data_IF_161552512527
#
_entry.id   IF_161552512527
#
_cell.length_a   1.000
_cell.length_b   1.000
_cell.length_c   1.000
_cell.angle_alpha   90.00
_cell.angle_beta   90.00
_cell.angle_gamma   90.00
#
_symmetry.space_group_name_H-M   'P 1'
#
loop_
_entity.id
_entity.type
_entity.pdbx_description
1 polymer ?
#
# COMPACT_ATOMS: atom_id res chain seq x y z
N UNK A 1 -17.83 -17.09 4.96
CA UNK A 1 -16.60 -16.56 5.13
C UNK A 1 -16.48 -15.66 6.14
N UNK A 2 -15.82 -15.88 6.95
CA UNK A 2 -15.71 -15.16 8.21
C UNK A 2 -14.99 -13.90 8.20
N UNK A 3 -16.08 -12.65 8.33
CA UNK A 3 -15.29 -11.64 7.94
C UNK A 3 -15.18 -10.88 9.44
N UNK A 4 -14.26 -10.35 9.89
CA UNK A 4 -13.98 -9.83 11.47
C UNK A 4 -15.22 -8.59 11.18
N UNK A 5 -15.75 -9.08 12.60
CA UNK A 5 -16.87 -7.68 12.73
C UNK A 5 -16.71 -6.62 13.14
N UNK A 6 -17.21 -6.02 12.04
CA UNK A 6 -16.77 -4.72 11.84
C UNK A 6 -17.91 -3.15 12.80
N UNK A 7 -18.32 -3.80 13.80
CA UNK A 7 -19.35 -3.04 14.66
C UNK A 7 -18.97 -3.52 15.90
N UNK A 8 -19.20 -2.27 17.47
CA UNK A 8 -19.33 -3.10 18.50
C UNK A 8 -21.07 -3.62 18.83
N UNK A 9 -20.75 -4.53 19.63
CA UNK A 9 -22.09 -5.09 19.54
C UNK A 9 -23.39 -4.22 20.45
N UNK A 10 -24.47 -3.87 20.30
CA UNK A 10 -25.65 -3.34 20.81
C UNK A 10 -26.43 -4.02 21.69
N UNK A 11 -26.83 -3.66 22.86
CA UNK A 11 -27.17 -4.21 23.82
C UNK A 11 -28.45 -5.04 23.31
N UNK A 12 -28.01 -6.43 23.31
CA UNK A 12 -29.01 -7.17 22.82
C UNK A 12 -28.73 -8.62 22.31
N UNK A 13 -27.12 -8.59 22.00
CA UNK A 13 -26.22 -9.37 21.19
C UNK A 13 -25.62 -10.48 22.28
N UNK A 14 -26.49 -10.94 22.75
CA UNK A 14 -26.01 -12.24 24.00
C UNK A 14 -25.17 -13.57 23.35
N UNK A 15 -23.59 -13.41 23.41
CA UNK A 15 -23.09 -14.09 23.57
C UNK A 15 -21.15 -14.43 22.90
N UNK A 16 -20.48 -12.71 22.68
CA UNK A 16 -19.55 -12.80 22.22
C UNK A 16 -18.73 -11.56 23.02
N UNK A 17 -17.52 -12.13 22.83
CA UNK A 17 -16.20 -11.91 23.66
C UNK A 17 -15.55 -10.33 23.16
N UNK A 18 -14.50 -10.13 24.00
CA UNK A 18 -13.31 -8.67 23.42
C UNK A 18 -13.08 -9.31 22.43
N UNK A 19 -12.31 -8.44 21.44
CA UNK A 19 -11.49 -8.43 20.16
C UNK A 19 -10.24 -9.89 20.58
N UNK A 20 -10.37 -10.47 19.51
CA UNK A 20 -8.93 -12.17 20.03
C UNK A 20 -7.65 -11.73 19.82
N UNK A 21 -7.33 -10.82 19.40
CA UNK A 21 -6.09 -10.13 18.50
C UNK A 21 -6.40 -8.60 17.90
N UNK A 22 -4.82 -8.30 17.82
CA UNK A 22 -4.67 -6.53 17.43
C UNK A 22 -5.75 -6.09 16.06
N UNK A 23 -5.48 -7.34 15.12
CA UNK A 23 -6.43 -6.90 13.89
C UNK A 23 -7.76 -6.66 14.47
N UNK A 24 -8.66 -7.51 15.14
CA UNK A 24 -9.55 -7.40 15.22
C UNK A 24 -10.23 -6.30 16.19
N UNK A 25 -9.12 -5.67 17.15
CA UNK A 25 -9.63 -4.22 18.08
C UNK A 25 -9.56 -2.88 16.80
N UNK A 26 -7.84 -3.46 16.16
CA UNK A 26 -8.40 -2.33 15.36
C UNK A 26 -9.42 -1.57 13.84
N UNK A 27 -9.76 -3.06 13.77
CA UNK A 27 -11.34 -2.99 13.02
C UNK A 27 -12.50 -2.95 13.72
N UNK A 28 -12.18 -2.87 14.92
CA UNK A 28 -13.75 -2.95 15.63
C UNK A 28 -13.72 -1.11 16.05
N UNK A 29 -12.43 -0.81 16.22
CA UNK A 29 -12.62 0.73 16.54
C UNK A 29 -12.82 1.37 15.61
N UNK A 30 -12.40 1.27 14.36
CA UNK A 30 -12.71 2.09 12.80
C UNK A 30 -13.82 2.07 12.04
N UNK A 31 -14.68 1.10 12.86
CA UNK A 31 -16.02 1.05 12.83
C UNK A 31 -16.84 2.28 13.35
N UNK A 32 -16.60 2.46 14.60
CA UNK A 32 -16.68 3.64 15.33
C UNK A 32 -16.31 5.02 14.81
N UNK A 33 -14.82 5.05 14.66
CA UNK A 33 -14.05 6.45 13.86
C UNK A 33 -14.80 6.38 12.78
N UNK A 34 -15.41 5.33 11.77
CA UNK A 34 -16.28 5.84 10.60
C UNK A 34 -17.60 6.32 10.80
N UNK A 35 -17.99 5.78 11.17
CA UNK A 35 -19.55 6.47 12.38
C UNK A 35 -19.09 7.63 12.46
N UNK A 36 -18.40 8.50 13.25
CA UNK A 36 -18.15 9.85 13.21
C UNK A 36 -17.58 10.42 12.39
N UNK A 37 -17.05 10.42 11.57
CA UNK A 37 -16.30 10.72 10.03
C UNK A 37 -17.72 10.83 9.66
N UNK A 38 -18.93 10.23 9.33
CA UNK A 38 -20.03 10.48 8.48
C UNK A 38 -20.93 11.30 8.77
N UNK A 39 -20.97 11.70 10.74
CA UNK A 39 -21.55 12.36 11.42
C UNK A 39 -20.88 13.66 11.08
N UNK A 40 -19.68 14.12 10.88
CA UNK A 40 -18.85 15.71 10.62
C UNK A 40 -18.95 15.68 8.99
N UNK A 41 -18.90 15.01 8.04
CA UNK A 41 -19.70 14.73 6.93
C UNK A 41 -19.98 13.51 5.94
N UNK A 42 -21.02 14.06 5.90
CA UNK A 42 -21.93 12.89 4.95
C UNK A 42 -21.30 12.23 3.63
N UNK A 43 -21.28 10.94 2.99
CA UNK A 43 -21.30 10.35 2.00
C UNK A 43 -21.00 11.08 0.90
N UNK A 44 -22.43 11.75 0.91
CA UNK A 44 -23.40 12.53 -0.48
C UNK A 44 -22.22 14.03 -0.37
N UNK A 45 -22.05 14.25 0.71
CA UNK A 45 -21.49 15.60 0.60
C UNK A 45 -19.60 15.27 0.08
N UNK A 46 -19.04 14.00 0.92
CA UNK A 46 -18.16 13.95 0.04
C UNK A 46 -17.80 13.81 -1.55
N UNK A 47 -18.71 13.24 -1.94
CA UNK A 47 -18.81 12.77 -3.69
C UNK A 47 -19.55 14.24 -4.48
N UNK A 48 -19.46 15.17 -3.75
CA UNK A 48 -20.46 16.01 -4.38
C UNK A 48 -18.82 17.23 -4.15
N UNK A 49 -18.48 17.06 -3.14
CA UNK A 49 -16.83 17.50 -3.24
C UNK A 49 -16.02 17.13 -3.63
N UNK A 50 -15.58 15.99 -4.22
CA UNK A 50 -14.82 15.38 -5.37
C UNK A 50 -15.20 16.05 -6.96
N UNK A 51 -16.29 16.56 -7.03
CA UNK A 51 -16.26 17.81 -8.63
C UNK A 51 -15.12 18.53 -8.62
N UNK A 52 -14.56 18.72 -7.19
CA UNK A 52 -13.51 19.95 -7.32
C UNK A 52 -12.03 19.31 -6.91
N UNK A 53 -11.78 17.96 -6.79
CA UNK A 53 -10.24 17.13 -7.03
C UNK A 53 -10.35 16.71 -8.17
N UNK A 54 -8.75 17.10 -8.84
CA UNK A 54 -8.04 16.65 -9.80
C UNK A 54 -7.82 15.43 -10.06
N UNK A 55 -7.73 14.37 -11.52
CA UNK A 55 -8.20 13.39 -11.21
C UNK A 55 -7.02 12.58 -10.73
N UNK A 56 -7.22 11.04 -9.99
CA UNK A 56 -6.08 10.64 -9.41
C UNK A 56 -4.71 10.34 -10.17
N UNK A 57 -3.55 10.46 -10.12
CA UNK A 57 -2.34 9.70 -10.87
C UNK A 57 -2.34 8.35 -10.71
N UNK A 58 -1.41 7.89 -12.09
CA UNK A 58 -1.54 6.60 -12.24
C UNK A 58 -0.74 5.97 -11.72
N UNK A 59 -1.13 5.08 -10.69
CA UNK A 59 -0.44 4.57 -9.62
C UNK A 59 -0.07 3.23 -10.15
N UNK A 60 -0.27 2.26 -11.10
CA UNK A 60 -0.18 1.00 -11.32
C UNK A 60 0.63 1.70 -12.81
N UNK A 61 0.72 2.51 -13.73
CA UNK A 61 1.50 2.80 -14.63
C UNK A 61 3.23 3.57 -13.78
N UNK A 62 2.79 4.28 -12.75
CA UNK A 62 4.30 4.45 -12.01
C UNK A 62 5.37 3.53 -11.76
N UNK A 63 4.43 2.48 -11.25
CA UNK A 63 5.28 1.26 -10.70
C UNK A 63 5.74 0.35 -11.74
N UNK A 64 4.70 0.00 -13.10
CA UNK A 64 6.06 -0.28 -14.30
C UNK A 64 6.64 0.37 -14.68
N UNK A 65 6.37 1.67 -14.98
CA UNK A 65 7.34 2.68 -15.75
C UNK A 65 8.74 2.42 -14.81
N UNK A 66 8.37 2.51 -13.32
CA UNK A 66 9.86 2.63 -12.77
C UNK A 66 10.42 1.27 -12.35
N UNK A 67 9.49 0.24 -12.46
CA UNK A 67 10.62 -1.28 -12.43
C UNK A 67 11.05 -1.32 -13.82
N UNK A 68 10.20 -1.30 -15.26
CA UNK A 68 11.28 -0.89 -16.39
C UNK A 68 12.56 -0.17 -16.47
N UNK A 69 12.23 1.38 -15.88
CA UNK A 69 13.59 1.76 -15.98
C UNK A 69 14.95 1.48 -15.16
N UNK A 70 14.83 0.41 -14.37
CA UNK A 70 15.20 -0.12 -12.89
C UNK A 70 15.98 -1.39 -13.00
N UNK A 71 15.56 -2.06 -14.19
CA UNK A 71 15.27 -3.43 -14.39
C UNK A 71 14.91 -4.30 -12.41
N UNK A 72 14.56 -3.32 -11.50
CA UNK A 72 14.60 -3.96 -10.01
C UNK A 72 12.61 -3.86 -9.86
N UNK A 73 12.43 -4.16 -8.84
CA UNK A 73 11.10 -4.33 -8.25
C UNK A 73 11.03 -2.67 -7.76
N UNK A 74 9.90 -1.83 -8.27
CA UNK A 74 9.58 -0.58 -7.72
C UNK A 74 8.92 -0.53 -6.38
N UNK A 75 9.99 0.50 -6.07
CA UNK A 75 9.83 1.14 -4.65
C UNK A 75 8.04 2.03 -4.20
N UNK A 76 7.08 1.49 -3.32
CA UNK A 76 6.06 1.92 -2.67
C UNK A 76 6.96 2.43 -1.64
N UNK A 77 7.45 3.72 -0.94
CA UNK A 77 7.85 4.30 0.21
C UNK A 77 7.14 4.34 1.18
N UNK A 78 7.16 4.21 2.64
CA UNK A 78 6.11 4.43 3.57
C UNK A 78 6.23 5.69 4.73
N UNK A 79 5.40 6.49 4.53
CA UNK A 79 5.37 7.12 5.29
C UNK A 79 4.75 6.95 6.32
N UNK A 80 5.48 7.11 7.53
CA UNK A 80 5.34 6.41 9.08
C UNK A 80 5.71 6.81 10.15
N UNK A 81 4.51 7.50 11.19
CA UNK A 81 5.03 7.87 12.01
C UNK A 81 5.58 6.72 13.29
N UNK A 82 4.69 6.27 13.43
CA UNK A 82 4.73 4.95 14.61
C UNK A 82 3.74 3.70 13.81
N UNK A 83 4.31 2.60 14.91
CA UNK A 83 3.77 1.52 14.58
C UNK A 83 3.41 0.72 16.26
N UNK A 84 2.27 -0.19 16.10
CA UNK A 84 1.87 -0.96 17.82
C UNK A 84 2.95 -1.53 17.98
N UNK A 85 4.19 -2.32 17.17
CA UNK A 85 4.96 -2.91 16.88
C UNK A 85 6.66 -2.49 17.62
N UNK A 86 6.63 -1.17 17.14
CA UNK A 86 8.08 -0.82 17.39
C UNK A 86 7.53 1.04 18.16
N UNK A 87 6.33 1.39 18.33
CA UNK A 87 6.15 2.65 19.25
C UNK A 87 6.32 3.66 18.50
N UNK A 88 6.98 4.92 18.48
CA UNK A 88 7.36 5.90 17.68
C UNK A 88 8.73 5.85 17.16
N UNK A 89 8.40 5.56 15.88
CA UNK A 89 9.58 5.49 14.64
C UNK A 89 10.40 6.80 14.19
N UNK A 90 9.60 7.52 14.00
CA UNK A 90 10.21 9.26 13.73
C UNK A 90 9.51 10.19 14.16
N UNK A 91 10.64 10.25 15.34
CA UNK A 91 9.79 11.59 16.32
C UNK A 91 9.69 13.28 15.75
N UNK A 92 10.85 13.48 15.11
CA UNK A 92 10.37 14.53 14.54
C UNK A 92 9.47 14.41 12.97
N UNK A 93 8.52 14.15 13.13
CA UNK A 93 7.58 13.48 11.80
C UNK A 93 7.00 14.57 11.15
N UNK A 94 7.97 15.10 9.89
CA UNK A 94 7.03 15.78 8.98
C UNK A 94 6.85 15.07 7.95
N UNK A 95 5.61 14.76 7.31
CA UNK A 95 5.18 13.97 6.35
C UNK A 95 5.77 14.43 5.49
N UNK A 96 5.43 15.39 4.74
CA UNK A 96 5.88 16.39 3.77
C UNK A 96 7.50 16.61 3.41
N UNK A 97 8.17 16.52 3.97
CA UNK A 97 9.44 16.54 4.14
C UNK A 97 10.22 14.97 3.97
N UNK A 98 9.38 14.18 4.39
CA UNK A 98 9.99 12.61 4.44
C UNK A 98 9.37 12.05 2.73
N UNK A 99 7.78 12.48 2.60
CA UNK A 99 8.00 12.00 1.31
C UNK A 99 8.63 12.91 -0.04
N UNK A 100 9.12 14.24 0.07
CA UNK A 100 9.99 14.50 -0.90
C UNK A 100 11.14 14.08 -0.73
N UNK A 101 11.96 13.44 0.37
CA UNK A 101 13.28 12.74 0.97
C UNK A 101 12.85 11.39 -0.34
N UNK A 102 11.45 10.92 -0.24
CA UNK A 102 11.48 9.60 -1.07
C UNK A 102 11.29 9.76 -2.18
N UNK A 103 10.63 10.62 -2.80
CA UNK A 103 10.49 10.79 -4.60
C UNK A 103 12.06 10.99 -4.71
N UNK A 104 12.71 11.66 -4.36
CA UNK A 104 14.34 12.10 -4.72
C UNK A 104 15.13 10.78 -4.76
N UNK A 105 15.34 10.07 -3.42
CA UNK A 105 15.44 8.44 -3.82
C UNK A 105 15.01 7.78 -4.48
N UNK A 106 14.09 8.09 -5.10
CA UNK A 106 13.42 6.88 -6.48
C UNK A 106 12.43 6.48 -6.38
N UNK A 107 11.83 6.41 -5.20
CA UNK A 107 10.57 5.60 -5.46
C UNK A 107 9.57 6.39 -6.07
N UNK A 108 8.71 5.39 -6.82
CA UNK A 108 7.94 5.00 -7.45
C UNK A 108 6.41 5.98 -6.95
N UNK A 109 5.98 5.15 -5.72
CA UNK A 109 4.99 5.35 -5.21
C UNK A 109 5.16 5.71 -3.79
N UNK A 110 4.30 6.50 -3.20
CA UNK A 110 4.55 6.66 -1.47
C UNK A 110 3.18 5.80 -0.96
N UNK A 111 3.60 5.14 0.57
CA UNK A 111 2.41 4.52 1.00
C UNK A 111 2.50 5.80 2.41
N UNK A 112 1.04 5.99 2.64
CA UNK A 112 0.88 7.16 3.98
C UNK A 112 0.00 6.49 5.14
N UNK A 113 0.46 6.43 6.05
CA UNK A 113 -0.43 5.89 7.14
C UNK A 113 -1.34 7.32 7.43
N UNK A 114 -3.02 6.25 7.17
CA UNK A 114 -3.68 6.90 7.81
C UNK A 114 -4.68 7.54 9.17
N UNK A 115 -4.25 6.11 9.50
CA UNK A 115 -4.57 5.28 10.74
C UNK A 115 -4.29 6.31 12.29
N UNK A 116 -5.07 7.15 12.69
CA UNK A 116 -4.62 7.79 14.08
C UNK A 116 -4.30 7.08 14.82
N UNK A 117 -5.05 6.21 15.54
CA UNK A 117 -4.76 5.70 16.44
C UNK A 117 -3.81 4.43 17.09
N UNK A 118 -3.55 4.00 15.90
CA UNK A 118 -2.71 2.72 16.10
C UNK A 118 -1.31 3.33 15.29
N UNK A 119 -1.40 4.14 14.54
CA UNK A 119 0.09 4.46 13.49
C UNK A 119 0.51 5.91 13.98
N UNK A 120 -0.46 6.99 14.34
CA UNK A 120 -0.12 8.07 14.62
C UNK A 120 -0.56 8.82 13.55
N UNK A 121 -1.24 8.44 12.10
CA UNK A 121 -1.19 8.69 10.99
C UNK A 121 -2.37 9.94 11.03
N UNK A 122 -2.93 10.44 9.67
CA UNK A 122 -3.81 11.36 9.39
C UNK A 122 -4.45 11.66 8.02
N UNK A 123 -5.34 11.59 7.74
CA UNK A 123 -5.51 12.06 6.24
C UNK A 123 -4.97 13.44 6.07
N UNK A 124 -5.06 14.28 6.82
CA UNK A 124 -4.37 15.06 6.75
C UNK A 124 -3.03 15.26 6.45
N UNK A 125 -1.97 13.95 6.69
CA UNK A 125 -0.79 13.94 6.50
C UNK A 125 -0.82 13.60 4.89
N UNK A 126 -1.58 12.78 4.39
CA UNK A 126 -1.92 12.58 3.06
C UNK A 126 -2.19 13.17 1.83
N UNK A 127 -2.85 14.74 2.65
CA UNK A 127 -3.35 15.51 1.81
C UNK A 127 -2.45 16.82 2.08
N UNK A 128 -1.53 16.81 2.98
CA UNK A 128 -0.56 17.79 3.12
C UNK A 128 0.67 17.34 1.77
N UNK A 129 1.10 16.18 2.15
CA UNK A 129 1.74 15.66 0.70
C UNK A 129 1.59 15.44 -0.53
N UNK A 130 -0.02 15.24 -0.87
CA UNK A 130 -0.79 16.14 -2.12
C UNK A 130 -0.49 17.15 -2.35
N UNK A 131 -1.40 17.91 -1.79
CA UNK A 131 -0.47 19.97 -2.28
C UNK A 131 0.55 20.53 -1.98
N UNK A 132 1.22 19.55 -1.49
CA UNK A 132 3.15 20.13 -1.59
C UNK A 132 3.15 19.73 -3.26
N UNK A 133 2.69 19.02 -4.02
CA UNK A 133 3.14 19.11 -5.57
C UNK A 133 3.89 17.78 -5.79
N UNK A 134 4.22 17.17 -4.69
CA UNK A 134 4.39 15.79 -4.70
C UNK A 134 4.00 14.69 -5.96
N UNK A 135 4.97 14.65 -6.93
CA UNK A 135 4.46 14.06 -7.96
C UNK A 135 4.21 12.50 -8.31
N UNK A 136 4.58 11.68 -6.73
CA UNK A 136 4.75 9.88 -6.76
C UNK A 136 3.22 10.40 -6.42
N UNK A 137 2.16 9.07 -6.74
CA UNK A 137 0.95 8.35 -6.72
C UNK A 137 1.22 8.29 -5.38
N UNK A 138 0.33 8.40 -4.85
CA UNK A 138 0.04 7.85 -2.86
C UNK A 138 -1.29 6.90 -2.83
N UNK A 139 -0.61 6.08 -2.14
CA UNK A 139 -1.70 4.86 -1.61
C UNK A 139 -2.13 5.47 -0.05
N UNK A 140 -3.41 5.69 0.23
CA UNK A 140 -4.05 5.82 1.18
C UNK A 140 -3.87 4.15 1.84
N UNK A 141 -2.83 3.74 3.15
CA UNK A 141 -2.93 3.12 3.91
C UNK A 141 -3.69 2.92 5.08
N UNK A 142 -4.53 2.46 5.02
CA UNK A 142 -6.04 2.82 6.36
C UNK A 142 -5.91 0.74 6.23
N UNK A 143 -6.90 0.73 7.07
CA UNK A 143 -7.61 -0.34 7.45
C UNK A 143 -9.15 0.51 6.72
N UNK A 144 -9.47 0.19 5.78
CA UNK A 144 -10.38 0.04 5.30
C UNK A 144 -11.67 -0.73 5.20
N UNK A 145 -12.94 -0.53 6.13
CA UNK A 145 -13.71 -1.20 6.59
C UNK A 145 -14.77 -0.70 5.91
N UNK A 146 -15.24 0.35 4.95
CA UNK A 146 -16.59 1.17 4.08
C UNK A 146 -16.49 1.69 3.18
N UNK A 147 -17.04 1.90 2.13
CA UNK A 147 -16.98 2.28 1.06
C UNK A 147 -17.21 4.07 1.38
N UNK A 148 -17.65 4.82 2.38
CA UNK A 148 -17.41 6.20 2.53
C UNK A 148 -15.39 6.33 3.40
N UNK A 149 -14.61 5.69 3.45
CA UNK A 149 -13.46 5.76 3.42
C UNK A 149 -12.40 5.64 2.55
N UNK A 150 -13.00 5.15 0.75
CA UNK A 150 -12.82 4.95 -0.55
C UNK A 150 -12.99 6.51 -1.14
N UNK A 151 -13.75 7.22 -0.88
CA UNK A 151 -14.07 8.13 -1.18
C UNK A 151 -13.43 9.58 -0.21
N UNK A 152 -13.65 9.39 1.03
CA UNK A 152 -12.52 10.13 1.26
C UNK A 152 -11.58 9.98 1.67
N UNK A 153 -10.65 8.90 0.84
CA UNK A 153 -9.19 8.87 0.94
C UNK A 153 -9.04 9.71 -0.42
N UNK A 154 -10.26 9.32 -1.78
CA UNK A 154 -9.69 9.91 -2.88
C UNK A 154 -9.83 11.74 -2.45
N UNK A 155 -10.78 12.58 -1.55
CA UNK A 155 -11.21 13.52 -1.22
C UNK A 155 -9.62 14.33 -0.84
N UNK A 156 -8.61 13.08 0.00
CA UNK A 156 -7.51 13.59 0.28
C UNK A 156 -6.59 13.76 -0.42
N UNK A 157 -6.98 13.39 -1.77
CA UNK A 157 -6.08 13.31 -2.61
C UNK A 157 -4.73 11.79 -3.38
N UNK A 158 -5.59 10.80 -2.46
CA UNK A 158 -4.92 9.47 -2.78
C UNK A 158 -5.52 8.84 -4.17
N UNK A 159 -4.49 8.20 -4.54
CA UNK A 159 -4.63 7.65 -6.11
C UNK A 159 -4.61 6.39 -6.01
N UNK A 160 -4.43 5.80 -4.60
CA UNK A 160 -4.48 3.73 -4.60
C UNK A 160 -5.45 3.50 -3.00
N UNK A 161 -5.93 2.88 -2.72
CA UNK A 161 -6.52 2.31 -1.20
C UNK A 161 -5.75 0.82 -0.98
N UNK A 162 -5.57 0.62 0.29
CA UNK A 162 -4.93 -0.57 0.66
C UNK A 162 -6.86 -1.38 1.05
N UNK A 163 -7.19 -2.42 0.93
CA UNK A 163 -8.00 -3.32 1.04
C UNK A 163 -7.59 -4.91 1.51
N UNK A 164 -7.87 -5.02 2.76
CA UNK A 164 -6.92 -6.18 3.29
C UNK A 164 -8.20 -7.49 3.43
N UNK A 165 -7.71 -8.91 2.65
CA UNK A 165 -8.26 -9.45 2.75
C UNK A 165 -9.11 -10.41 3.77
N UNK A 166 -8.16 -10.48 4.98
CA UNK A 166 -8.53 -10.79 6.69
C UNK A 166 -9.41 -9.67 6.92
N UNK A 167 -9.56 -8.60 6.60
CA UNK A 167 -10.68 -7.63 7.19
C UNK A 167 -11.96 -7.55 6.15
N UNK A 168 -11.95 -7.84 5.23
CA UNK A 168 -13.14 -7.77 3.61
C UNK A 168 -13.63 -9.12 3.25
N UNK A 169 -14.85 -9.28 3.47
CA UNK A 169 -15.53 -10.35 2.68
C UNK A 169 -15.28 -9.97 0.94
N UNK A 170 -15.09 -11.25 0.32
CA UNK A 170 -15.29 -10.93 -1.44
C UNK A 170 -16.75 -9.95 -2.25
N UNK A 171 -17.43 -9.88 -1.14
CA UNK A 171 -18.47 -8.30 -2.09
C UNK A 171 -17.86 -7.45 -1.59
N UNK A 172 -17.24 -7.52 -0.61
CA UNK A 172 -16.87 -5.59 0.10
C UNK A 172 -15.53 -5.24 -0.65
N UNK A 173 -14.58 -6.31 -1.17
CA UNK A 173 -13.31 -6.12 -1.69
C UNK A 173 -14.00 -5.93 -3.68
N UNK A 174 -15.00 -6.47 -3.97
CA UNK A 174 -15.54 -6.29 -5.13
C UNK A 174 -16.06 -5.09 -5.29
N UNK A 175 -17.21 -4.47 -4.46
CA UNK A 175 -17.51 -3.63 -4.24
C UNK A 175 -16.30 -2.23 -4.50
N UNK A 176 -15.41 -2.33 -3.44
CA UNK A 176 -14.20 -1.83 -3.27
C UNK A 176 -13.49 -0.83 -4.62
N UNK A 177 -13.16 -2.27 -5.33
CA UNK A 177 -12.51 -2.34 -6.70
C UNK A 177 -13.39 -1.60 -7.31
N UNK A 178 -14.39 -1.79 -7.18
CA UNK A 178 -15.77 -0.94 -8.43
C UNK A 178 -15.55 0.42 -8.08
N UNK A 179 -15.48 1.13 -7.16
CA UNK A 179 -15.72 2.08 -6.61
C UNK A 179 -14.44 2.78 -6.74
N UNK A 180 -13.22 2.45 -6.44
CA UNK A 180 -11.53 2.35 -7.07
C UNK A 180 -11.74 3.02 -8.64
N UNK A 181 -12.17 2.01 -9.40
CA UNK A 181 -12.89 1.61 -10.87
C UNK A 181 -13.18 3.53 -11.37
N UNK A 182 -14.26 3.40 -10.97
CA UNK A 182 -14.93 4.76 -11.18
C UNK A 182 -14.86 5.88 -10.57
N UNK A 183 -14.02 6.15 -9.49
CA UNK A 183 -13.24 7.24 -9.22
C UNK A 183 -11.77 7.71 -10.03
N UNK A 184 -11.23 5.81 -11.03
CA UNK A 184 -9.75 6.04 -11.31
C UNK A 184 -8.80 5.87 -10.49
N UNK A 185 -9.07 5.53 -9.54
CA UNK A 185 -7.78 4.77 -8.46
C UNK A 185 -7.84 3.48 -8.63
N UNK A 186 -6.47 3.19 -7.90
CA UNK A 186 -6.07 1.67 -7.97
C UNK A 186 -6.77 1.23 -6.87
N UNK A 187 -6.79 -0.60 -6.67
CA UNK A 187 -7.12 -0.93 -4.96
C UNK A 187 -5.85 -1.73 -4.84
N UNK A 188 -4.79 -1.79 -4.11
CA UNK A 188 -3.94 -3.08 -3.29
C UNK A 188 -4.99 -3.63 -2.57
N UNK A 189 -4.93 -4.95 -3.00
CA UNK A 189 -5.41 -6.19 -2.09
C UNK A 189 -4.12 -6.76 -1.36
N UNK A 190 -4.32 -6.62 0.09
CA UNK A 190 -3.38 -7.26 0.56
C UNK A 190 -3.83 -8.85 1.27
N UNK A 191 -3.20 -9.80 0.92
CA UNK A 191 -3.25 -11.39 1.20
C UNK A 191 -2.46 -11.41 2.42
N UNK A 192 -2.28 -12.64 3.03
CA UNK A 192 -1.51 -13.05 4.07
C UNK A 192 -1.00 -14.82 3.91
N UNK A 193 -1.74 -15.46 3.25
CA UNK A 193 -2.26 -17.14 3.39
C UNK A 193 -2.20 -17.25 1.79
N UNK A 194 -2.36 -18.63 1.40
CA UNK A 194 -3.03 -19.39 0.55
C UNK A 194 -4.41 -19.37 0.11
N UNK A 195 -4.99 -19.14 1.58
CA UNK A 195 -6.58 -19.26 1.12
C UNK A 195 -7.44 -17.69 0.59
N UNK A 196 -6.51 -17.04 1.36
CA UNK A 196 -6.52 -15.67 0.97
C UNK A 196 -6.55 -15.26 -0.78
N UNK A 197 -4.94 -15.79 -0.64
CA UNK A 197 -4.71 -15.74 -2.05
C UNK A 197 -5.53 -16.02 -3.30
N UNK A 198 -6.19 -17.66 -2.72
CA UNK A 198 -7.30 -17.96 -3.76
C UNK A 198 -8.51 -17.42 -3.79
N UNK A 199 -9.33 -17.20 -2.80
CA UNK A 199 -10.44 -15.76 -3.01
C UNK A 199 -10.23 -14.82 -4.05
N UNK A 200 -9.09 -13.89 -3.48
CA UNK A 200 -8.77 -13.06 -4.48
C UNK A 200 -8.22 -13.30 -5.54
N UNK A 201 -7.64 -14.55 -6.10
CA UNK A 201 -7.54 -14.50 -7.51
C UNK A 201 -8.70 -15.00 -8.57
N UNK A 202 -9.81 -15.94 -7.33
CA UNK A 202 -11.35 -15.99 -7.89
C UNK A 202 -11.89 -14.48 -8.25
N UNK A 203 -11.39 -13.42 -7.76
CA UNK A 203 -12.01 -12.26 -7.95
C UNK A 203 -11.70 -11.25 -9.53
N UNK A 204 -12.98 -10.87 -10.30
CA UNK A 204 -12.47 -10.31 -11.24
C UNK A 204 -11.63 -9.00 -11.42
N UNK A 205 -11.22 -7.91 -12.05
CA UNK A 205 -10.43 -6.67 -11.66
C UNK A 205 -9.48 -6.05 -10.59
N UNK A 206 -9.30 -7.10 -10.17
CA UNK A 206 -7.71 -7.01 -9.58
C UNK A 206 -6.81 -6.80 -10.29
N UNK A 207 -5.71 -5.90 -9.72
CA UNK A 207 -4.64 -5.63 -10.34
C UNK A 207 -3.21 -5.54 -10.04
N UNK A 208 -3.69 -5.30 -8.59
CA UNK A 208 -2.66 -5.55 -7.53
C UNK A 208 -2.82 -6.05 -6.45
N UNK A 209 -2.07 -6.89 -5.81
CA UNK A 209 -2.36 -7.98 -5.00
C UNK A 209 -0.94 -8.11 -3.61
N UNK A 210 -0.86 -7.35 -2.52
CA UNK A 210 0.42 -7.17 -1.42
C UNK A 210 -0.21 -8.48 -0.87
N UNK A 211 0.96 -8.90 -0.53
CA UNK A 211 2.00 -10.23 -0.05
C UNK A 211 2.34 -9.35 1.07
N UNK A 212 1.67 -9.71 2.28
CA UNK A 212 2.39 -9.26 3.66
C UNK A 212 2.51 -10.29 4.49
N UNK A 213 4.52 -10.10 4.40
CA UNK A 213 5.39 -11.35 5.19
C UNK A 213 5.45 -11.04 6.60
N UNK A 214 4.38 -9.77 7.00
CA UNK A 214 4.08 -9.94 8.57
C UNK A 214 2.88 -10.67 8.98
N UNK A 215 3.11 -11.62 9.79
CA UNK A 215 1.94 -12.54 10.80
C UNK A 215 1.01 -11.30 11.34
N UNK A 216 -0.16 -10.85 11.72
CA UNK A 216 -0.73 -9.96 12.38
C UNK A 216 -0.76 -10.33 13.47
N UNK A 217 -1.01 -11.68 14.07
CA UNK A 217 -1.16 -12.05 15.54
C UNK A 217 -0.44 -12.06 16.04
N UNK A 218 1.23 -12.76 15.95
CA UNK A 218 2.52 -12.78 16.57
C UNK A 218 3.54 -11.98 15.81
N UNK A 219 3.33 -10.91 14.87
CA UNK A 219 4.46 -10.44 14.36
C UNK A 219 5.60 -10.68 13.95
N UNK A 220 5.93 -12.04 13.58
CA UNK A 220 6.90 -12.66 13.06
C UNK A 220 6.54 -12.54 11.44
N UNK A 221 7.76 -12.28 10.69
CA UNK A 221 8.05 -11.91 9.36
C UNK A 221 8.99 -12.90 8.74
N UNK A 222 8.73 -13.34 7.73
CA UNK A 222 8.90 -14.90 6.93
C UNK A 222 9.08 -13.84 5.48
N UNK A 223 9.67 -13.52 4.64
CA UNK A 223 9.58 -13.28 3.87
C UNK A 223 9.93 -14.50 2.25
N UNK A 224 9.48 -15.46 2.81
CA UNK A 224 9.61 -17.43 2.29
C UNK A 224 8.23 -17.23 1.86
N UNK A 225 6.89 -16.98 2.89
CA UNK A 225 5.97 -16.50 2.85
C UNK A 225 5.49 -16.36 0.85
N UNK A 226 6.10 -15.27 0.54
CA UNK A 226 5.76 -14.87 -0.90
C UNK A 226 6.46 -16.01 -2.17
N UNK A 227 7.69 -16.59 -1.72
CA UNK A 227 7.77 -17.84 -2.74
C UNK A 227 6.37 -18.67 -3.30
N UNK A 228 6.18 -19.47 -1.48
CA UNK A 228 5.45 -20.21 -0.90
C UNK A 228 3.80 -19.35 -1.76
N UNK A 229 3.28 -19.08 -1.77
CA UNK A 229 2.24 -17.97 -2.59
C UNK A 229 2.32 -18.15 -4.10
N UNK A 230 3.38 -17.68 -4.12
CA UNK A 230 3.94 -17.48 -5.99
C UNK A 230 4.02 -18.59 -6.64
N UNK A 231 4.08 -20.03 -5.95
CA UNK A 231 4.94 -21.27 -6.52
C UNK A 231 3.56 -22.32 -7.25
N UNK A 232 3.71 -22.29 -8.42
CA UNK A 232 2.75 -23.16 -8.96
C UNK A 232 1.37 -22.44 -9.69
N UNK A 233 0.17 -22.90 -9.53
CA UNK A 233 -0.46 -22.82 -10.28
C UNK A 233 -1.39 -21.12 -10.52
N UNK A 234 -1.23 -20.98 -8.95
CA UNK A 234 -1.15 -19.36 -8.30
C UNK A 234 -0.53 -18.38 -8.65
N UNK A 235 1.19 -18.37 -8.97
CA UNK A 235 1.89 -17.77 -9.96
C UNK A 235 1.69 -17.68 -11.37
N UNK A 236 1.33 -18.62 -12.12
CA UNK A 236 0.77 -18.61 -13.35
C UNK A 236 -0.57 -18.22 -13.37
N UNK A 237 -1.59 -18.06 -12.70
CA UNK A 237 -2.62 -17.26 -12.76
C UNK A 237 -2.68 -15.80 -12.89
N UNK A 238 -1.62 -15.27 -11.85
CA UNK A 238 -1.12 -13.53 -11.04
C UNK A 238 -0.65 -13.22 -13.08
N UNK A 239 0.07 -13.83 -13.49
CA UNK A 239 0.90 -13.66 -14.97
C UNK A 239 -0.23 -13.81 -16.03
N UNK A 240 -0.70 -14.24 -16.20
CA UNK A 240 -1.61 -14.65 -17.02
C UNK A 240 -2.86 -13.42 -17.14
N UNK A 241 -3.20 -12.88 -16.20
CA UNK A 241 -4.28 -11.92 -15.49
C UNK A 241 -3.79 -10.40 -15.95
N UNK A 242 -1.66 -10.54 -15.72
CA UNK A 242 -0.91 -9.14 -15.85
C UNK A 242 -1.19 -8.58 -14.31
N UNK A 243 -1.32 -8.92 -12.89
CA UNK A 243 -1.21 -8.88 -11.54
C UNK A 243 0.16 -8.13 -10.94
N UNK A 244 0.43 -6.90 -10.66
CA UNK A 244 1.24 -6.87 -10.24
C UNK A 244 1.40 -7.01 -9.12
N UNK A 245 2.04 -7.75 -8.23
CA UNK A 245 2.55 -8.59 -7.27
C UNK A 245 3.19 -7.52 -6.50
N UNK A 246 3.04 -7.03 -5.23
CA UNK A 246 3.85 -6.24 -4.35
C UNK A 246 4.36 -7.00 -2.89
N UNK A 247 5.56 -7.46 -2.71
CA UNK A 247 6.14 -7.68 -1.52
C UNK A 247 6.16 -6.39 -0.24
N UNK A 248 5.28 -6.81 0.84
CA UNK A 248 5.35 -6.12 1.90
C UNK A 248 6.25 -6.93 2.71
N UNK A 249 6.41 -6.08 4.37
CA UNK A 249 7.36 -6.78 5.74
C UNK A 249 8.64 -7.35 5.22
N UNK A 250 9.77 -7.14 6.02
CA UNK A 250 10.77 -8.07 6.38
C UNK A 250 11.87 -7.98 5.35
N UNK A 251 11.51 -6.88 4.14
CA UNK A 251 12.97 -6.38 3.18
C UNK A 251 13.81 -5.08 3.71
N UNK A 252 14.88 -6.00 3.97
CA UNK A 252 16.06 -5.13 4.92
C UNK A 252 17.27 -5.19 4.21
N UNK A 253 17.85 -5.54 3.34
CA UNK A 253 18.72 -6.26 2.48
C UNK A 253 18.35 -5.97 0.53
N UNK A 254 19.41 -5.67 -0.17
CA UNK A 254 19.48 -6.34 -1.77
C UNK A 254 19.19 -7.38 -1.60
N UNK A 255 19.76 -8.37 -0.64
CA UNK A 255 19.57 -9.97 -1.14
C UNK A 255 17.94 -10.33 -0.98
N UNK A 256 17.38 -9.85 0.39
CA UNK A 256 15.49 -9.90 0.16
C UNK A 256 15.04 -9.17 -1.14
N UNK A 257 15.55 -8.10 -1.43
CA UNK A 257 14.99 -7.31 -2.50
C UNK A 257 15.07 -8.21 -3.81
N UNK A 258 16.46 -9.14 -4.05
CA UNK A 258 16.19 -10.03 -4.92
C UNK A 258 15.96 -11.20 -5.03
N UNK A 259 15.59 -11.81 -4.08
CA UNK A 259 14.65 -12.72 -3.09
C UNK A 259 13.38 -12.77 -3.96
N UNK A 260 13.15 -11.42 -3.03
CA UNK A 260 11.23 -11.94 -3.91
C UNK A 260 11.51 -11.47 -5.29
N UNK A 261 11.95 -11.05 -6.00
CA UNK A 261 12.21 -10.00 -7.43
C UNK A 261 11.87 -11.76 -7.86
N UNK A 262 13.00 -12.62 -7.48
CA UNK A 262 13.16 -13.71 -8.26
C UNK A 262 11.68 -14.79 -7.73
N UNK A 263 11.14 -14.52 -6.85
CA UNK A 263 9.56 -14.98 -6.70
C UNK A 263 8.75 -14.11 -7.55
N UNK A 264 9.15 -13.61 -8.22
CA UNK A 264 7.89 -12.71 -9.05
C UNK A 264 7.17 -11.54 -8.91
N UNK A 265 8.35 -11.01 -7.91
CA UNK A 265 7.29 -9.62 -7.01
C UNK A 265 7.82 -8.41 -8.00
N UNK A 266 6.95 -7.38 -8.41
CA UNK A 266 7.27 -6.61 -9.77
C UNK A 266 7.26 -5.59 -8.86
N UNK A 267 6.84 -4.76 -7.58
CA UNK A 267 6.86 -4.03 -6.65
C UNK A 267 7.19 -4.18 -4.97
N UNK A 268 7.64 -3.46 -4.46
CA UNK A 268 7.74 -4.06 -2.95
C UNK A 268 7.79 -2.43 -1.92
N UNK A 269 6.49 -2.69 -0.59
CA UNK A 269 6.49 -2.01 0.27
C UNK A 269 7.36 -1.50 1.24
N UNK A 270 8.02 -0.38 1.51
CA UNK A 270 9.01 -0.71 2.66
C UNK A 270 8.80 0.56 3.48
N UNK A 271 9.19 0.62 4.72
CA UNK A 271 9.25 1.78 5.50
C UNK A 271 10.14 1.26 6.50
N UNK A 272 10.00 0.14 7.43
CA UNK A 272 10.96 0.68 8.48
C UNK A 272 12.61 0.18 8.00
N UNK A 273 12.81 -0.35 6.84
CA UNK A 273 14.84 -0.56 6.83
C UNK A 273 14.62 1.09 6.05
N UNK A 274 14.11 1.71 5.46
CA UNK A 274 14.39 3.32 5.49
C UNK A 274 14.43 3.92 6.27
N UNK A 275 13.55 4.33 7.32
CA UNK A 275 13.51 5.20 8.06
C UNK A 275 14.54 5.08 9.35
N UNK A 276 14.93 4.26 9.39
CA UNK A 276 16.41 4.22 10.43
C UNK A 276 17.93 4.88 9.75
N UNK A 277 17.36 5.22 8.65
CA UNK A 277 18.71 6.15 8.28
C UNK A 277 18.37 7.58 8.44
N UNK A 278 19.63 8.42 8.76
CA UNK A 278 19.19 9.47 8.69
C UNK A 278 18.97 10.44 7.43
N UNK A 279 19.36 10.08 6.40
CA UNK A 279 19.13 10.05 5.03
C UNK A 279 18.22 9.57 4.20
N UNK A 280 16.85 9.36 4.00
CA UNK A 280 16.40 8.13 3.29
C UNK A 280 16.70 7.68 2.30
N UNK A 281 17.45 9.03 0.42
CA UNK A 281 17.67 8.39 0.04
C UNK A 281 19.05 7.35 0.05
N UNK A 282 20.02 7.71 1.08
CA UNK A 282 21.01 6.70 1.49
C UNK A 282 20.36 5.61 2.03
N UNK A 283 19.29 5.44 2.74
CA UNK A 283 18.63 4.52 2.82
C UNK A 283 17.80 3.68 1.91
N UNK A 284 17.12 4.17 0.96
CA UNK A 284 16.75 3.08 -0.23
C UNK A 284 17.94 2.94 -1.33
N UNK A 285 18.99 3.26 -1.13
CA UNK A 285 20.30 2.57 -2.20
C UNK A 285 20.71 1.61 -1.27
N UNK A 286 20.73 1.67 0.05
CA UNK A 286 21.26 0.78 0.84
C UNK A 286 20.27 -0.51 0.82
N UNK A 287 19.12 0.19 0.67
CA UNK A 287 18.15 -1.32 0.34
C UNK A 287 18.20 -2.54 -0.95
N UNK A 288 18.72 -1.34 -1.80
CA UNK A 288 18.48 -2.19 -3.23
C UNK A 288 19.98 -1.86 -3.71
N UNK A 289 20.83 -1.70 -2.70
CA UNK A 289 22.38 -2.02 -3.51
C UNK A 289 22.88 -0.95 -4.26
N UNK A 290 22.23 0.16 -4.78
CA UNK A 290 22.23 0.64 -5.97
C UNK A 290 21.65 2.45 -5.93
N UNK A 291 21.80 3.40 -6.31
CA UNK A 291 20.89 4.51 -6.54
C UNK A 291 19.87 4.29 -7.51
N UNK A 292 18.70 4.32 -7.08
CA UNK A 292 17.85 3.87 -7.86
C UNK A 292 16.77 5.46 -8.42
N UNK A 293 17.55 6.21 -7.88
CA UNK A 293 16.92 7.99 -8.50
C UNK A 293 17.16 8.04 -10.07
N UNK A 294 18.14 7.67 -10.54
CA UNK A 294 18.84 8.20 -11.98
C UNK A 294 18.05 6.89 -12.81
N UNK A 295 17.76 7.80 -13.89
CA UNK A 295 17.50 6.69 -15.39
C UNK A 295 18.57 6.24 -16.14
N UNK A 296 18.40 5.02 -16.25
CA UNK A 296 19.47 5.10 -16.47
C UNK A 296 19.93 5.61 -17.92
N UNK A 297 21.43 5.79 -17.89
CA UNK A 297 22.04 6.77 -19.27
C UNK A 297 21.77 5.37 -19.86
N UNK A 298 20.63 6.14 -21.57
CA UNK A 298 20.73 6.23 -22.75
C UNK A 298 21.96 5.70 -23.42
N UNK A 299 22.55 4.42 -23.63
CA UNK A 299 23.98 4.63 -24.26
C UNK A 299 23.38 4.65 -25.64
N UNK A 300 23.44 6.42 -26.52
CA UNK A 300 23.76 6.55 -27.92
C UNK A 300 24.80 5.85 -28.26
N UNK A 301 24.54 5.13 -29.15
CA UNK A 301 25.18 4.68 -30.13
C UNK A 301 26.20 5.68 -31.01
N UNK A 302 27.63 5.81 -30.63
CA UNK A 302 28.95 6.41 -30.98
C UNK A 302 28.41 6.24 -32.85
N UNK A 303 28.06 7.05 -33.45
CA UNK A 303 28.27 7.01 -35.06
C UNK A 303 29.52 6.61 -35.64
N UNK A 304 29.31 5.24 -35.89
CA UNK A 304 30.45 4.64 -36.87
C UNK A 304 31.41 5.84 -37.33
N UNK A 305 32.28 6.32 -37.38
CA UNK A 305 33.25 7.14 -38.24
C UNK A 305 33.73 6.70 -39.41
N UNK A 306 32.47 6.41 -40.45
CA UNK A 306 33.15 5.89 -41.78
C UNK A 306 34.60 6.61 -42.37
N UNK A 307 35.59 6.10 -42.33
CA UNK A 307 36.59 6.52 -42.60
C UNK A 307 36.88 6.38 -44.47
N UNK A 308 36.67 7.20 -44.84
CA UNK A 308 36.39 7.76 -46.41
C UNK A 308 38.08 7.45 -46.74
#
# INVERSE_FOLDING_TARGET
GLGIRRHPPTVGDEGHCAPSNILEEIVWNKGSEVAQMKENMCLESVKEALSYVLPPKDFIGALKVRAAETGLPALIAEVKKASPSRGIIQPNFDPVKIAQAYAKGGAACLSVLTDSKYFQGSFENLQAIRQAGIQCPLLCKEFIVDEYQVYYARLKGADAVLLITSVLPDQDIMLMISICKSLGMAALVEVHSTEELDRILGINGVELIGINNRDLETFTVDIHNTEKLLQGARGQVIREKDIIVIGESGLFTPEDIAFVQRAGVGAVLVGESIVKQNDPAAGIAGLFGKDISRKPEVQTPQPESTKC
#
